data_IF_482944394190
#
_entry.id   IF_482944394190
#
_cell.length_a   1.000
_cell.length_b   1.000
_cell.length_c   1.000
_cell.angle_alpha   90.00
_cell.angle_beta   90.00
_cell.angle_gamma   90.00
#
_symmetry.space_group_name_H-M   'P 1'
#
loop_
_entity.id
_entity.type
_entity.pdbx_description
1 polymer ?
#
# COMPACT_ATOMS: atom_id res chain seq x y z
N UNK A 1 4.31 16.67 -11.65
CA UNK A 1 3.51 15.45 -12.37
C UNK A 1 3.22 15.11 -11.54
N UNK A 2 2.40 14.97 -10.26
CA UNK A 2 2.10 13.94 -9.41
C UNK A 2 0.71 13.63 -8.47
N UNK A 3 0.44 14.88 -8.32
CA UNK A 3 -0.59 15.53 -7.50
C UNK A 3 -2.05 14.78 -8.62
N UNK A 4 -2.43 15.64 -9.50
CA UNK A 4 -3.30 15.28 -10.34
C UNK A 4 -3.36 13.98 -11.04
N UNK A 5 -2.57 13.47 -10.59
CA UNK A 5 -2.49 11.62 -11.78
C UNK A 5 -2.93 10.77 -10.17
N UNK A 6 -2.16 11.15 -9.04
CA UNK A 6 -2.92 10.36 -8.04
C UNK A 6 -3.92 10.65 -7.32
N UNK A 7 -4.62 12.05 -8.05
CA UNK A 7 -6.17 12.09 -7.46
C UNK A 7 -6.66 11.69 -8.90
N UNK A 8 -6.64 11.68 -10.26
CA UNK A 8 -7.21 10.93 -10.90
C UNK A 8 -7.24 9.45 -10.59
N UNK A 9 -6.34 8.76 -10.03
CA UNK A 9 -5.84 7.42 -9.73
C UNK A 9 -7.11 7.05 -8.21
N UNK A 10 -6.84 8.10 -7.46
CA UNK A 10 -7.83 7.68 -6.42
C UNK A 10 -9.17 7.42 -6.91
N UNK A 11 -9.73 8.34 -7.91
CA UNK A 11 -11.31 8.55 -8.09
C UNK A 11 -11.52 7.75 -9.11
N UNK A 12 -10.17 6.59 -9.90
CA UNK A 12 -10.40 5.66 -10.27
C UNK A 12 -10.95 4.66 -9.27
N UNK A 13 -10.27 4.37 -8.67
CA UNK A 13 -10.05 3.43 -7.44
C UNK A 13 -11.24 2.99 -6.62
N UNK A 14 -11.76 4.60 -6.09
CA UNK A 14 -13.06 4.58 -5.76
C UNK A 14 -14.46 4.00 -6.45
N UNK A 15 -14.17 4.46 -7.79
CA UNK A 15 -15.48 4.30 -8.51
C UNK A 15 -15.20 2.46 -9.20
N UNK A 16 -13.85 1.75 -9.13
CA UNK A 16 -14.12 0.39 -8.80
C UNK A 16 -14.42 -0.50 -7.92
N UNK A 17 -14.20 0.32 -7.14
CA UNK A 17 -14.48 -0.39 -5.45
C UNK A 17 -16.53 -0.20 -4.95
N UNK A 18 -16.77 0.93 -5.67
CA UNK A 18 -17.90 0.96 -5.38
C UNK A 18 -18.83 0.46 -6.35
N UNK A 19 -18.49 0.18 -7.90
CA UNK A 19 -19.46 -0.48 -8.84
C UNK A 19 -18.22 -1.04 -9.94
N UNK A 20 -17.40 -1.17 -10.07
CA UNK A 20 -16.18 -1.71 -11.09
C UNK A 20 -15.80 -3.13 -10.98
N UNK A 21 -15.05 -3.58 -11.74
CA UNK A 21 -14.60 -4.73 -11.39
C UNK A 21 -13.76 -5.24 -10.17
N UNK A 22 -13.38 -4.63 -9.26
CA UNK A 22 -12.93 -4.99 -7.71
C UNK A 22 -14.34 -4.95 -7.13
N UNK A 23 -15.67 -4.53 -7.59
CA UNK A 23 -16.78 -4.23 -6.32
C UNK A 23 -16.79 -5.12 -5.57
N UNK A 24 -16.65 -6.38 -5.87
CA UNK A 24 -17.00 -7.66 -4.97
C UNK A 24 -15.66 -7.93 -4.36
N UNK A 25 -14.12 -7.48 -4.48
CA UNK A 25 -12.86 -7.87 -4.21
C UNK A 25 -13.14 -7.65 -2.35
N UNK A 26 -12.80 -8.76 -1.91
CA UNK A 26 -13.06 -9.09 -0.51
C UNK A 26 -11.28 -7.89 -0.40
N UNK A 27 -11.29 -6.47 1.00
CA UNK A 27 -10.79 -6.07 0.89
C UNK A 27 -9.63 -6.49 2.19
N UNK A 28 -8.69 -6.86 2.12
CA UNK A 28 -7.80 -8.10 3.24
C UNK A 28 -7.52 -6.94 4.83
N UNK A 29 -7.72 -5.84 4.56
CA UNK A 29 -7.17 -4.97 6.09
C UNK A 29 -8.89 -4.36 6.03
N UNK A 30 -8.87 -4.72 7.38
CA UNK A 30 -10.09 -3.69 8.20
C UNK A 30 -9.91 -2.91 9.08
N UNK A 31 -10.04 -1.43 9.06
CA UNK A 31 -9.61 -0.77 10.00
C UNK A 31 -10.62 -0.81 11.64
N UNK A 32 -10.19 -0.22 12.43
CA UNK A 32 -10.41 -0.33 13.99
C UNK A 32 -12.55 -0.17 13.90
N UNK A 33 -12.78 0.77 13.35
CA UNK A 33 -13.88 1.28 12.80
C UNK A 33 -14.72 0.43 12.21
N UNK A 34 -14.52 -0.82 11.55
CA UNK A 34 -14.82 -1.52 10.98
C UNK A 34 -15.23 -1.30 9.37
N UNK A 35 -14.19 -0.05 8.94
CA UNK A 35 -14.13 0.26 7.59
C UNK A 35 -13.00 -0.02 6.37
N UNK A 36 -13.23 -0.31 5.34
CA UNK A 36 -11.77 -0.63 4.78
C UNK A 36 -10.58 0.87 4.43
N UNK A 37 -9.82 0.58 5.10
CA UNK A 37 -8.76 1.85 4.21
C UNK A 37 -8.47 1.82 2.99
N UNK A 38 -8.55 2.88 2.57
CA UNK A 38 -7.60 2.72 1.17
C UNK A 38 -6.76 3.60 1.03
N UNK A 39 -5.10 3.49 0.48
CA UNK A 39 -3.92 4.56 0.75
C UNK A 39 -3.62 4.05 -1.02
N UNK A 40 -3.81 5.20 -1.59
CA UNK A 40 -3.28 5.21 -3.10
C UNK A 40 -1.65 5.79 -3.32
N UNK A 41 -0.96 5.21 -4.40
CA UNK A 41 0.07 5.67 -4.43
C UNK A 41 0.41 5.29 -6.44
N UNK A 42 1.50 6.13 -6.68
CA UNK A 42 2.28 5.79 -7.98
C UNK A 42 3.56 5.00 -7.87
N UNK A 43 4.30 4.36 -8.37
CA UNK A 43 5.04 3.25 -8.52
C UNK A 43 6.67 4.52 -8.33
N UNK A 44 6.87 5.87 -9.41
CA UNK A 44 7.40 6.24 -9.77
C UNK A 44 7.38 7.27 -8.06
N UNK A 45 6.75 7.43 -6.90
CA UNK A 45 6.56 8.88 -6.45
C UNK A 45 7.60 8.00 -5.02
N UNK A 46 8.35 8.60 -4.49
CA UNK A 46 9.50 8.68 -3.28
C UNK A 46 8.66 7.90 -2.22
N UNK A 47 9.23 6.38 -1.71
CA UNK A 47 8.64 5.58 -0.74
C UNK A 47 8.28 6.80 0.46
N UNK A 48 8.76 7.33 0.95
CA UNK A 48 8.76 8.18 2.22
C UNK A 48 7.40 8.87 2.34
N UNK A 49 6.84 9.79 0.87
CA UNK A 49 5.89 9.98 0.56
C UNK A 49 4.71 9.13 0.96
N UNK A 50 4.35 7.70 0.56
CA UNK A 50 3.85 7.35 0.72
C UNK A 50 4.12 6.05 1.64
N UNK A 51 4.65 6.30 2.70
CA UNK A 51 5.03 6.11 4.25
C UNK A 51 4.51 6.74 5.51
N UNK A 52 4.71 8.51 4.70
CA UNK A 52 3.92 9.31 5.67
C UNK A 52 2.10 9.64 4.89
N UNK A 53 1.84 9.12 4.18
CA UNK A 53 0.50 8.65 3.73
C UNK A 53 -0.04 7.62 4.98
N UNK A 54 0.84 6.75 4.44
CA UNK A 54 -0.06 5.38 5.51
C UNK A 54 0.24 5.57 6.94
N UNK A 55 0.79 6.50 7.47
CA UNK A 55 1.35 7.10 8.68
C UNK A 55 -0.36 8.39 8.91
N UNK A 56 -0.81 8.73 8.26
CA UNK A 56 -1.91 9.52 8.13
C UNK A 56 -3.17 8.66 8.43
N UNK A 57 -3.20 7.70 7.60
CA UNK A 57 -4.29 6.17 7.65
C UNK A 57 -3.88 5.55 8.75
N UNK A 58 -3.01 6.04 9.97
CA UNK A 58 -3.74 4.93 11.25
C UNK A 58 -2.40 4.11 10.85
N UNK A 59 -1.44 4.14 10.14
CA UNK A 59 -0.53 2.68 9.88
C UNK A 59 -0.71 1.08 9.24
N UNK A 60 -2.21 1.63 8.85
CA UNK A 60 -2.80 0.31 8.35
C UNK A 60 -3.66 0.43 7.06
N UNK A 61 -3.70 -0.04 5.66
CA UNK A 61 -4.65 0.02 4.54
C UNK A 61 -4.70 -1.07 3.39
N UNK A 62 -5.31 -1.12 2.99
CA UNK A 62 -5.58 -1.29 1.39
C UNK A 62 -4.77 -0.74 0.55
N UNK A 63 -3.26 -0.84 0.45
CA UNK A 63 -2.74 -0.28 -0.76
C UNK A 63 -2.77 -0.28 -2.00
N UNK A 64 -3.03 0.45 -2.72
CA UNK A 64 -3.25 0.58 -4.31
C UNK A 64 -1.99 1.52 -4.78
N UNK A 65 -1.78 0.48 -5.67
CA UNK A 65 -0.29 0.87 -6.64
C UNK A 65 -0.07 1.22 -8.06
N UNK A 66 -0.31 1.90 -8.64
CA UNK A 66 -0.60 2.13 -10.02
C UNK A 66 1.39 2.25 -10.48
N UNK A 67 0.90 1.19 -11.24
CA UNK A 67 2.59 1.06 -12.27
C UNK A 67 1.92 1.59 -13.77
N UNK A 68 2.90 1.61 -14.54
CA UNK A 68 2.62 1.71 -16.17
C UNK A 68 1.24 0.58 -16.51
N UNK A 69 1.52 -0.16 -16.39
CA UNK A 69 0.49 -1.30 -16.81
C UNK A 69 -0.29 -1.88 -15.85
N UNK A 70 -0.26 -1.57 -14.80
CA UNK A 70 -1.38 -2.54 -13.68
C UNK A 70 -1.45 -1.78 -12.58
N UNK A 71 -2.09 -1.97 -11.88
CA UNK A 71 -2.47 -2.10 -10.22
C UNK A 71 -2.18 -2.78 -9.49
N UNK A 72 -1.63 -2.67 -8.59
CA UNK A 72 -1.23 -3.29 -7.26
C UNK A 72 -1.98 -3.46 -6.32
N UNK A 73 -2.45 -4.62 -5.64
CA UNK A 73 -3.21 -4.49 -3.93
C UNK A 73 -2.27 -4.78 -3.23
N UNK A 74 -1.88 -3.80 -2.09
CA UNK A 74 -0.84 -4.54 -0.74
C UNK A 74 -1.56 -4.48 0.09
N UNK A 75 -1.45 -5.36 0.82
CA UNK A 75 -2.03 -5.78 2.63
C UNK A 75 -1.04 -4.94 3.62
N UNK A 76 -1.33 -3.55 3.80
CA UNK A 76 -0.66 -3.37 5.05
C UNK A 76 -1.22 -3.27 6.30
N UNK A 77 -1.11 -4.02 7.26
CA UNK A 77 -1.38 -4.55 8.53
C UNK A 77 -0.68 -4.17 9.79
N UNK A 78 -1.21 -3.78 10.61
CA UNK A 78 -0.78 -3.91 12.11
C UNK A 78 -0.09 -5.50 12.69
N UNK A 79 1.59 -5.08 12.74
CA UNK A 79 2.36 -6.38 13.12
C UNK A 79 1.49 -7.32 14.07
N UNK A 80 0.57 -6.83 14.77
CA UNK A 80 -0.22 -7.25 15.91
C UNK A 80 -0.67 -8.34 15.68
N UNK A 81 -1.26 -8.61 14.26
CA UNK A 81 -2.51 -9.03 13.33
C UNK A 81 -1.58 -9.71 12.51
N UNK A 82 -0.16 -9.92 12.13
CA UNK A 82 0.78 -10.63 11.55
C UNK A 82 1.42 -12.12 12.16
N UNK A 83 0.66 -12.75 11.75
CA UNK A 83 0.65 -14.44 11.75
C UNK A 83 0.84 -14.59 10.56
N UNK A 84 1.98 -14.38 10.08
CA UNK A 84 3.57 -14.66 10.75
C UNK A 84 4.93 -13.83 10.49
N UNK A 85 5.95 -14.03 11.17
CA UNK A 85 7.08 -13.30 11.46
C UNK A 85 7.38 -12.83 9.76
N UNK A 86 7.70 -11.41 9.36
CA UNK A 86 7.76 -11.05 7.99
C UNK A 86 9.47 -11.31 7.71
N UNK A 87 9.63 -11.71 6.41
CA UNK A 87 10.76 -12.01 5.77
C UNK A 87 12.00 -10.93 6.30
N UNK A 88 11.69 -10.03 6.21
CA UNK A 88 12.35 -8.94 6.76
C UNK A 88 12.19 -7.53 7.61
N UNK A 89 12.92 -6.51 8.13
CA UNK A 89 12.53 -5.52 8.67
C UNK A 89 13.40 -3.94 8.20
N UNK A 90 12.37 -3.57 7.03
CA UNK A 90 13.01 -2.22 6.89
C UNK A 90 12.81 -1.12 7.72
N UNK A 91 12.49 -1.45 9.18
CA UNK A 91 12.35 -0.41 10.28
C UNK A 91 13.60 -0.28 10.70
N UNK A 92 14.72 -0.95 10.53
CA UNK A 92 15.72 -0.90 11.54
C UNK A 92 16.63 0.12 10.83
N UNK A 93 17.18 1.09 11.19
CA UNK A 93 18.19 1.98 10.98
C UNK A 93 19.64 1.79 9.81
N UNK A 94 20.17 0.90 9.35
CA UNK A 94 20.85 -0.11 8.30
C UNK A 94 20.29 -0.78 7.24
N UNK A 95 18.98 -1.16 7.07
CA UNK A 95 18.16 -1.88 6.58
C UNK A 95 17.17 -0.65 6.15
N UNK A 96 16.90 0.75 6.70
CA UNK A 96 16.10 1.58 5.95
C UNK A 96 16.13 1.78 4.73
N UNK A 97 15.00 2.24 3.82
CA UNK A 97 15.06 2.48 2.34
C UNK A 97 16.04 3.96 2.58
N UNK A 98 17.01 3.87 1.54
CA UNK A 98 17.37 5.38 1.37
C UNK A 98 16.44 6.25 0.51
N UNK A 99 16.91 7.47 0.90
CA UNK A 99 15.87 8.92 0.31
C UNK A 99 15.14 8.82 -0.83
N UNK A 100 16.29 8.29 -2.03
CA UNK A 100 15.68 7.48 -3.35
C UNK A 100 15.24 6.72 -3.82
N UNK A 101 14.80 6.11 -2.63
CA UNK A 101 13.37 4.79 -2.73
C UNK A 101 12.25 5.03 -3.20
N UNK A 102 12.13 4.71 -4.22
CA UNK A 102 10.49 4.54 -4.92
C UNK A 102 9.50 3.24 -4.72
N UNK A 103 8.47 3.70 -4.46
CA UNK A 103 6.86 3.28 -4.28
C UNK A 103 6.99 1.37 -5.24
N UNK A 104 7.84 1.80 -6.87
CA UNK A 104 8.02 0.64 -7.65
C UNK A 104 9.13 0.12 -6.85
N UNK A 105 10.10 0.14 -6.96
CA UNK A 105 11.77 -0.63 -5.78
C UNK A 105 10.76 -1.02 -4.87
N UNK A 106 9.84 -0.89 -3.81
CA UNK A 106 9.53 -1.35 -2.83
C UNK A 106 8.80 -2.25 -3.43
N UNK A 107 7.71 -2.72 -4.22
CA UNK A 107 7.13 -3.42 -4.56
C UNK A 107 7.94 -4.38 -4.93
N UNK A 108 8.96 -4.59 -6.12
CA UNK A 108 9.68 -4.93 -6.59
C UNK A 108 10.54 -5.99 -5.43
N UNK A 109 10.97 -5.15 -4.17
CA UNK A 109 11.47 -6.42 -3.52
C UNK A 109 10.38 -6.70 -2.58
N UNK A 110 9.42 -6.82 -2.12
CA UNK A 110 7.99 -6.95 -1.81
C UNK A 110 7.86 -8.54 -2.37
N UNK A 111 8.10 -8.60 -3.51
CA UNK A 111 7.73 -9.52 -4.08
C UNK A 111 8.38 -10.71 -4.30
N UNK A 112 9.85 -10.33 -3.46
CA UNK A 112 10.50 -11.49 -3.04
C UNK A 112 10.29 -11.85 -1.41
N UNK A 113 9.49 -11.23 -0.92
CA UNK A 113 9.35 -11.29 0.19
C UNK A 113 7.76 -12.30 0.55
N UNK A 114 7.62 -13.46 0.40
CA UNK A 114 6.27 -14.10 0.37
C UNK A 114 5.94 -13.90 2.12
N UNK A 115 6.38 -13.52 2.99
CA UNK A 115 6.09 -13.40 4.46
C UNK A 115 5.61 -11.43 4.61
N UNK A 116 5.95 -10.68 3.40
CA UNK A 116 6.11 -9.56 3.88
C UNK A 116 7.05 -8.90 4.51
N UNK A 117 6.94 -7.74 4.66
CA UNK A 117 8.25 -6.71 4.76
C UNK A 117 8.24 -5.71 6.06
N UNK A 118 8.65 -5.26 7.06
CA UNK A 118 7.89 -4.71 8.16
C UNK A 118 8.50 -3.11 8.07
N UNK A 119 7.78 -2.18 8.29
CA UNK A 119 7.56 -0.90 7.71
C UNK A 119 7.64 -0.01 9.01
N UNK A 120 8.78 1.07 9.15
CA UNK A 120 8.25 1.87 10.06
C UNK A 120 7.30 3.10 9.88
N UNK A 121 6.37 2.93 10.11
CA UNK A 121 5.09 3.32 9.93
C UNK A 121 5.00 5.06 10.56
N UNK A 122 5.01 4.80 12.08
CA UNK A 122 4.88 5.72 12.88
C UNK A 122 6.13 6.34 13.40
N UNK A 123 6.27 7.42 13.05
CA UNK A 123 7.70 8.20 13.97
C UNK A 123 7.26 8.16 15.50
N UNK A 124 7.51 7.50 16.16
CA UNK A 124 7.96 8.15 17.78
C UNK A 124 6.87 6.80 18.63
N UNK A 125 6.10 5.64 18.12
CA UNK A 125 5.91 4.69 18.37
C UNK A 125 6.60 3.56 18.24
N UNK A 126 7.75 3.19 18.33
CA UNK A 126 8.03 1.83 18.02
C UNK A 126 7.58 0.67 18.26
N UNK A 127 6.11 0.80 19.02
CA UNK A 127 5.14 -0.22 19.24
C UNK A 127 4.57 -0.61 18.40
N UNK A 128 4.44 0.00 16.84
CA UNK A 128 3.45 -0.49 16.43
C UNK A 128 3.94 -0.87 15.27
N UNK A 129 4.48 -1.45 14.60
CA UNK A 129 5.67 -1.57 13.44
C UNK A 129 4.25 -2.03 12.41
N UNK A 130 4.21 -1.69 11.19
CA UNK A 130 3.58 -2.59 9.92
C UNK A 130 3.89 -3.54 9.17
N UNK A 131 3.42 -4.16 8.83
CA UNK A 131 3.68 -5.41 7.33
C UNK A 131 2.71 -5.18 6.41
N UNK A 132 3.52 -5.00 4.92
CA UNK A 132 3.32 -5.05 3.76
C UNK A 132 3.26 -6.42 3.39
N UNK A 133 2.92 -6.78 3.03
CA UNK A 133 2.29 -8.27 2.19
C UNK A 133 1.07 -8.33 1.29
N UNK A 134 1.29 -10.03 0.69
CA UNK A 134 0.05 -10.28 -0.26
C UNK A 134 0.32 -9.55 -1.07
N UNK A 135 1.13 -8.87 -2.12
CA UNK A 135 1.26 -7.88 -3.12
C UNK A 135 0.76 -8.98 -4.41
N UNK A 136 -0.60 -7.86 -4.81
CA UNK A 136 -1.04 -8.96 -5.98
C UNK A 136 -1.56 -7.93 -6.83
N UNK A 137 -1.51 -8.46 -8.70
CA UNK A 137 -2.54 -7.53 -9.29
C UNK A 137 -3.65 -7.45 -9.57
N UNK A 138 -4.55 -6.80 -9.39
CA UNK A 138 -5.69 -6.42 -9.84
C UNK A 138 -6.21 -5.87 -10.78
N UNK A 139 -7.25 -6.12 -11.55
CA UNK A 139 -7.45 -5.60 -12.83
C UNK A 139 -8.79 -4.33 -12.88
N UNK A 140 -8.61 -3.52 -13.29
CA UNK A 140 -9.57 -2.25 -13.03
C UNK A 140 -10.28 -2.28 -14.66
N UNK A 141 -11.32 -1.80 -14.44
CA UNK A 141 -12.16 -1.83 -15.88
C UNK A 141 -12.03 -0.29 -15.70
N UNK A 142 -11.94 -0.11 -17.20
CA UNK A 142 -10.94 1.69 -17.27
C UNK A 142 -12.81 2.49 -17.49
N UNK A 143 -13.04 2.77 -16.95
CA UNK A 143 -14.48 3.91 -16.87
C UNK A 143 -13.98 4.00 -18.25
N UNK A 144 -15.10 4.11 -19.11
CA UNK A 144 -15.24 4.53 -20.49
C UNK A 144 -15.81 5.70 -19.79
N UNK A 145 -15.21 7.02 -20.36
CA UNK A 145 -16.19 8.28 -20.32
C UNK A 145 -16.93 8.03 -21.63
N UNK A 146 -18.27 8.51 -20.50
CA UNK A 146 -19.31 8.48 -21.98
C UNK A 146 -19.53 10.06 -22.80
#
# INVERSE_FOLDING_TARGET
>A
MSEVQLDEFRRVVNWNLACGSIADLDLPVTGDDGGYPVVVALDSEPLHVLLGRLRAAGGFANLFVWSEKHVHLVSVIDNRCAIPEADDDLSSPPERPGANATVGMFLDYLAQCPRGVVLSLVSGDAARPAVARDARTVDFAIATPA
#
